data_IF_737167666206
#
_entry.id   IF_737167666206
#
_cell.length_a   1.000
_cell.length_b   1.000
_cell.length_c   1.000
_cell.angle_alpha   90.00
_cell.angle_beta   90.00
_cell.angle_gamma   90.00
#
_symmetry.space_group_name_H-M   'P 1'
#
loop_
_entity.id
_entity.type
_entity.pdbx_description
1 polymer ?
#
# COMPACT_ATOMS: atom_id res chain seq x y z
N UNK A 1 -26.45 15.84 -16.91
CA UNK A 1 -26.76 15.93 -18.76
C UNK A 1 -28.33 15.46 -18.03
N UNK A 2 -29.61 16.17 -17.54
CA UNK A 2 -30.72 16.09 -16.96
C UNK A 2 -31.36 16.31 -18.96
N UNK A 3 -31.36 14.91 -19.48
CA UNK A 3 -32.77 14.52 -20.64
C UNK A 3 -32.73 15.52 -21.36
N UNK A 4 -31.22 15.85 -21.98
CA UNK A 4 -31.41 16.55 -23.33
C UNK A 4 -30.68 15.85 -24.69
N UNK A 5 -30.84 15.90 -25.93
CA UNK A 5 -30.75 15.64 -26.48
C UNK A 5 -29.05 16.02 -27.43
N UNK A 6 -28.52 14.79 -27.47
CA UNK A 6 -26.70 15.48 -27.92
C UNK A 6 -26.49 16.37 -28.97
N UNK A 7 -27.33 16.52 -30.03
CA UNK A 7 -27.90 17.33 -30.73
C UNK A 7 -27.68 18.97 -30.20
N UNK A 8 -28.80 18.71 -29.16
CA UNK A 8 -29.18 19.99 -28.92
C UNK A 8 -28.18 20.73 -28.04
N UNK A 9 -26.79 20.39 -27.61
CA UNK A 9 -25.72 21.09 -26.70
C UNK A 9 -24.70 21.34 -27.68
N UNK A 10 -24.29 22.79 -27.05
CA UNK A 10 -23.32 23.44 -28.03
C UNK A 10 -22.15 22.96 -27.84
N UNK A 11 -20.89 22.50 -28.90
CA UNK A 11 -19.88 22.34 -28.89
C UNK A 11 -19.26 22.23 -27.84
N UNK A 12 -19.01 23.56 -27.26
CA UNK A 12 -18.29 24.31 -25.68
C UNK A 12 -18.51 23.57 -24.95
N UNK A 13 -19.99 23.26 -24.50
CA UNK A 13 -20.24 22.39 -23.56
C UNK A 13 -20.23 21.07 -23.52
N UNK A 14 -20.41 20.16 -24.48
CA UNK A 14 -19.55 19.58 -24.94
C UNK A 14 -18.29 18.97 -24.04
N UNK A 15 -17.80 19.86 -24.84
CA UNK A 15 -16.30 20.07 -24.55
C UNK A 15 -15.64 19.80 -22.70
N UNK A 16 -16.35 20.98 -22.25
CA UNK A 16 -16.18 20.67 -20.88
C UNK A 16 -16.34 19.77 -20.34
N UNK A 17 -17.66 19.49 -20.27
CA UNK A 17 -18.25 18.50 -19.94
C UNK A 17 -17.32 17.00 -20.00
N UNK A 18 -16.62 16.59 -20.98
CA UNK A 18 -15.57 15.70 -21.60
C UNK A 18 -14.67 16.37 -21.02
N UNK A 19 -14.04 17.29 -20.77
CA UNK A 19 -12.32 17.57 -20.15
C UNK A 19 -12.87 17.50 -18.85
N UNK A 20 -13.92 17.71 -18.18
CA UNK A 20 -14.54 17.43 -16.74
C UNK A 20 -14.45 16.09 -16.37
N UNK A 21 -14.88 15.08 -17.20
CA UNK A 21 -15.15 13.38 -16.73
C UNK A 21 -13.78 13.05 -16.83
N UNK A 22 -12.60 13.34 -18.12
CA UNK A 22 -11.86 12.38 -18.94
C UNK A 22 -10.74 12.80 -18.56
N UNK A 23 -10.53 14.32 -17.73
CA UNK A 23 -8.91 15.00 -16.48
C UNK A 23 -8.65 14.16 -15.66
N UNK A 24 -7.62 13.38 -15.86
CA UNK A 24 -7.48 12.43 -14.76
C UNK A 24 -7.33 13.43 -13.07
N UNK A 25 -7.76 13.16 -12.80
CA UNK A 25 -7.79 13.55 -11.10
C UNK A 25 -6.49 13.79 -10.27
N UNK A 26 -6.33 14.80 -9.89
CA UNK A 26 -5.30 15.31 -9.47
C UNK A 26 -5.29 15.26 -8.08
N UNK A 27 -4.16 13.71 -7.57
CA UNK A 27 -4.70 13.09 -6.12
C UNK A 27 -3.68 14.40 -5.27
N UNK A 28 -4.18 15.55 -4.91
CA UNK A 28 -3.68 16.53 -4.09
C UNK A 28 -3.19 16.10 -3.07
N UNK A 29 -3.68 15.20 -2.45
CA UNK A 29 -3.43 15.30 -0.90
C UNK A 29 -2.10 13.70 -1.12
N UNK A 30 -2.23 12.70 -2.38
CA UNK A 30 -1.00 12.30 -2.18
C UNK A 30 0.28 12.68 -2.54
N UNK A 31 0.20 13.51 -2.87
CA UNK A 31 1.17 15.12 -2.95
C UNK A 31 1.45 15.59 -2.24
N UNK A 32 0.77 16.44 -1.31
CA UNK A 32 1.12 16.79 0.46
C UNK A 32 1.24 15.56 1.08
N UNK A 33 1.17 14.66 0.97
CA UNK A 33 1.62 13.19 1.71
C UNK A 33 2.90 12.97 1.90
N UNK A 34 3.50 12.75 0.17
CA UNK A 34 4.50 12.63 -0.40
C UNK A 34 5.83 13.69 0.07
N UNK A 35 5.31 14.96 0.15
CA UNK A 35 5.99 16.44 0.76
C UNK A 35 6.02 16.28 2.17
N UNK A 36 5.38 15.77 2.86
CA UNK A 36 5.40 15.23 4.34
C UNK A 36 6.53 13.86 4.47
N UNK A 37 6.03 12.61 3.57
CA UNK A 37 7.21 11.91 3.52
C UNK A 37 8.42 12.05 2.91
N UNK A 38 9.39 13.45 2.57
CA UNK A 38 10.09 13.42 2.06
C UNK A 38 11.45 13.60 3.33
N UNK A 39 12.57 12.86 3.25
CA UNK A 39 13.58 12.78 4.17
C UNK A 39 14.97 12.79 3.68
N UNK A 40 16.26 13.55 4.14
CA UNK A 40 17.27 13.61 3.47
C UNK A 40 17.97 12.01 3.20
N UNK A 41 18.19 11.81 1.66
CA UNK A 41 19.12 10.43 1.73
C UNK A 41 20.40 10.77 2.70
N UNK A 42 21.08 9.71 2.76
CA UNK A 42 22.17 9.46 2.85
C UNK A 42 23.48 10.00 1.86
N UNK A 43 24.06 11.03 2.19
CA UNK A 43 25.12 11.35 1.72
C UNK A 43 23.96 12.60 0.63
N UNK A 44 22.94 12.47 0.52
CA UNK A 44 22.48 13.98 0.12
C UNK A 44 23.07 15.62 0.78
N UNK A 45 23.56 16.26 -0.14
CA UNK A 45 24.21 17.68 0.11
C UNK A 45 22.28 18.45 0.90
N UNK A 46 22.87 19.64 2.12
CA UNK A 46 21.99 19.83 2.67
C UNK A 46 21.09 20.86 1.68
N UNK A 47 21.70 21.39 0.73
CA UNK A 47 21.40 22.40 -0.15
C UNK A 47 20.06 21.60 -0.61
N UNK A 48 20.48 20.75 -1.85
CA UNK A 48 19.92 19.73 -2.52
C UNK A 48 18.95 19.42 -1.95
N UNK A 49 19.09 18.71 -0.50
CA UNK A 49 17.42 18.41 -0.01
C UNK A 49 16.57 19.58 -0.05
N UNK A 50 17.10 21.19 1.13
CA UNK A 50 16.30 21.99 0.71
C UNK A 50 15.22 22.33 0.02
N UNK A 51 16.26 22.63 -1.59
CA UNK A 51 15.60 22.96 -2.78
C UNK A 51 14.76 21.83 -3.55
N UNK A 52 14.94 20.91 -2.88
CA UNK A 52 13.54 19.51 -3.40
C UNK A 52 12.29 20.21 -2.33
N UNK A 53 12.55 20.08 -1.03
CA UNK A 53 11.68 20.60 -0.18
C UNK A 53 10.80 22.17 -0.53
N UNK A 54 11.51 23.30 -1.40
CA UNK A 54 11.07 24.22 -1.66
C UNK A 54 10.03 24.10 -2.98
N UNK A 55 10.86 23.04 -3.63
CA UNK A 55 9.84 22.48 -5.01
C UNK A 55 9.06 21.79 -4.59
N UNK A 56 8.68 20.79 -3.88
CA UNK A 56 7.45 19.83 -3.34
C UNK A 56 6.00 20.55 -3.56
N UNK A 57 5.83 21.80 -2.65
CA UNK A 57 4.56 22.20 -2.78
C UNK A 57 4.17 22.47 -3.99
N UNK A 58 5.21 23.11 -4.95
CA UNK A 58 4.13 23.66 -6.25
C UNK A 58 3.62 22.74 -6.78
N UNK A 59 3.54 21.37 -6.80
CA UNK A 59 2.55 20.27 -7.03
C UNK A 59 0.70 20.46 -6.65
N UNK A 60 0.68 20.20 -5.34
CA UNK A 60 0.11 19.68 -4.12
C UNK A 60 -0.77 21.07 -3.85
N UNK A 61 -0.87 22.32 -4.72
CA UNK A 61 -1.90 23.71 -4.05
C UNK A 61 -1.87 24.00 -3.10
N UNK A 62 -0.46 23.78 -1.68
CA UNK A 62 -0.70 24.08 -0.95
C UNK A 62 -0.99 25.35 -0.12
N UNK A 63 -0.39 26.03 -1.15
CA UNK A 63 -1.41 27.72 -0.97
C UNK A 63 -3.48 28.13 -0.86
N UNK A 64 -3.84 27.02 -1.64
CA UNK A 64 -5.00 26.90 -1.24
C UNK A 64 -5.65 26.48 -0.04
N UNK A 65 -4.85 26.21 1.12
CA UNK A 65 -5.37 25.11 2.15
C UNK A 65 -5.82 26.42 3.16
N UNK A 66 -7.03 26.70 3.56
CA UNK A 66 -7.49 27.59 4.50
C UNK A 66 -7.40 27.20 5.44
N UNK A 67 -7.60 26.04 6.43
CA UNK A 67 -7.30 25.50 7.40
C UNK A 67 -6.27 24.72 7.93
N UNK A 68 -4.81 25.21 7.69
CA UNK A 68 -3.72 24.18 7.91
C UNK A 68 -3.66 23.59 9.51
N UNK A 69 -4.50 23.67 10.40
CA UNK A 69 -4.27 22.93 11.48
C UNK A 69 -4.76 21.47 11.26
N UNK A 70 -6.46 21.52 10.43
CA UNK A 70 -6.94 20.31 10.12
C UNK A 70 -6.53 19.20 9.03
N UNK A 71 -5.29 20.38 8.23
CA UNK A 71 -4.66 20.10 7.07
C UNK A 71 -3.75 19.18 7.24
N UNK A 72 -2.99 19.69 8.59
CA UNK A 72 -1.72 19.01 8.94
C UNK A 72 -2.17 17.67 9.95
N UNK A 73 -3.42 17.81 10.96
CA UNK A 73 -4.17 17.01 11.23
C UNK A 73 -4.51 15.38 10.75
N UNK A 74 -5.21 16.02 9.22
CA UNK A 74 -5.46 14.61 8.37
C UNK A 74 -4.10 14.32 7.36
N UNK A 75 -3.31 14.91 7.19
CA UNK A 75 -2.18 14.28 6.32
C UNK A 75 -0.90 13.01 7.73
N UNK A 76 -1.16 13.63 9.07
CA UNK A 76 -0.04 12.91 9.77
C UNK A 76 -0.83 12.06 9.91
N UNK A 77 -2.61 11.95 10.11
CA UNK A 77 -3.91 10.70 10.43
C UNK A 77 -2.90 9.75 9.14
N UNK A 78 -3.04 10.04 8.44
CA UNK A 78 -3.16 9.01 7.15
C UNK A 78 -2.18 8.82 6.94
N UNK A 79 -0.84 9.57 7.33
CA UNK A 79 0.82 8.72 7.17
C UNK A 79 0.68 7.86 8.16
N UNK A 80 0.27 8.13 9.23
CA UNK A 80 0.32 7.29 10.61
C UNK A 80 -0.60 5.85 10.92
N UNK A 81 -1.78 5.27 9.63
CA UNK A 81 -2.70 4.10 9.92
C UNK A 81 -1.90 3.14 9.78
N UNK A 82 -1.94 2.39 10.13
CA UNK A 82 -1.10 0.96 9.51
C UNK A 82 -1.85 0.00 8.49
N UNK A 83 -2.76 0.28 8.41
CA UNK A 83 -3.37 -0.08 7.21
C UNK A 83 -3.32 0.30 6.09
N UNK A 84 -2.82 -0.20 5.20
CA UNK A 84 -2.56 0.26 3.73
C UNK A 84 -3.71 0.15 2.62
N UNK A 85 -4.45 -0.33 2.70
CA UNK A 85 -5.82 -0.27 2.32
C UNK A 85 -6.42 0.84 2.49
N UNK A 86 -7.07 1.19 3.54
CA UNK A 86 -7.59 2.40 4.15
C UNK A 86 -6.25 3.78 3.49
N UNK A 87 -5.31 3.74 3.50
CA UNK A 87 -4.45 4.71 3.77
C UNK A 87 -4.70 5.03 1.86
N UNK A 88 -4.36 3.76 1.07
CA UNK A 88 -4.54 4.14 -0.51
C UNK A 88 -5.70 4.63 -0.82
N UNK A 89 -7.15 4.26 -0.05
CA UNK A 89 -8.34 4.96 -0.15
C UNK A 89 -8.51 6.33 -0.16
N UNK A 90 -7.81 6.35 0.98
CA UNK A 90 -7.77 7.88 1.25
C UNK A 90 -6.54 9.01 0.88
N UNK A 91 -6.22 8.69 0.12
CA UNK A 91 -4.66 9.37 -0.97
C UNK A 91 -5.49 9.22 -2.14
N UNK A 92 -6.32 8.52 -2.60
CA UNK A 92 -7.50 8.64 -3.85
C UNK A 92 -8.02 9.88 -3.94
N UNK A 93 -8.47 10.60 -2.68
CA UNK A 93 -9.33 12.05 -3.31
C UNK A 93 -8.69 12.94 -3.17
N UNK A 94 -9.11 14.22 -3.39
CA UNK A 94 -8.60 15.00 -4.39
C UNK A 94 -8.13 16.08 -2.67
N UNK A 95 -9.22 16.40 -2.41
CA UNK A 95 -9.18 17.55 -0.59
C UNK A 95 -10.43 16.86 0.40
N UNK A 96 -10.12 16.31 1.71
CA UNK A 96 -10.75 16.07 2.57
C UNK A 96 -10.74 16.80 3.71
N UNK A 97 -11.41 17.10 5.15
CA UNK A 97 -11.08 17.49 6.34
C UNK A 97 -10.64 16.48 7.26
N UNK A 98 -10.16 16.67 8.06
CA UNK A 98 -9.78 15.37 9.08
C UNK A 98 -11.28 14.89 9.35
N UNK A 99 -12.21 15.08 10.07
CA UNK A 99 -13.42 14.52 10.05
C UNK A 99 -13.52 13.52 9.36
N UNK A 100 -13.47 14.11 7.39
CA UNK A 100 -14.23 13.26 6.51
C UNK A 100 -13.16 11.94 6.19
N UNK A 101 -11.92 12.30 6.89
CA UNK A 101 -10.44 10.88 6.14
C UNK A 101 -11.13 10.25 7.62
N UNK A 102 -11.82 11.05 8.70
CA UNK A 102 -11.78 9.56 9.91
C UNK A 102 -13.02 8.35 9.60
N UNK A 103 -14.42 9.36 8.93
CA UNK A 103 -15.33 9.17 8.68
C UNK A 103 -15.52 8.07 7.61
N UNK A 104 -14.70 8.19 6.79
CA UNK A 104 -14.54 7.26 5.54
C UNK A 104 -13.39 5.72 6.18
N UNK A 105 -12.15 6.60 6.91
CA UNK A 105 -11.44 5.27 7.02
C UNK A 105 -12.30 4.20 8.14
N UNK A 106 -12.98 4.98 9.08
CA UNK A 106 -14.54 3.79 9.99
C UNK A 106 -15.47 3.01 8.71
N UNK A 107 -15.72 3.60 7.47
CA UNK A 107 -16.56 3.38 6.69
C UNK A 107 -15.67 1.80 6.00
N UNK A 108 -14.92 1.43 5.64
CA UNK A 108 -13.50 0.81 4.72
C UNK A 108 -13.29 -0.10 6.24
N UNK A 109 -12.99 0.45 7.26
CA UNK A 109 -12.59 -0.69 8.38
C UNK A 109 -13.86 -1.36 8.56
N UNK A 110 -15.12 -1.04 8.48
CA UNK A 110 -16.28 -1.71 8.79
C UNK A 110 -16.81 -2.07 7.35
N UNK A 111 -16.15 -1.68 6.33
CA UNK A 111 -16.37 -3.01 5.41
C UNK A 111 -15.49 -4.34 5.72
N UNK A 112 -14.33 -4.24 6.03
CA UNK A 112 -13.21 -5.06 6.61
C UNK A 112 -13.75 -5.63 7.48
N UNK A 113 -15.26 -5.49 8.51
CA UNK A 113 -15.71 -6.55 9.72
C UNK A 113 -16.59 -7.13 8.87
N UNK A 114 -17.46 -6.27 8.59
CA UNK A 114 -18.22 -7.14 7.39
C UNK A 114 -18.10 -8.34 6.57
N UNK A 115 -17.29 -7.93 5.70
CA UNK A 115 -17.37 -8.96 4.09
C UNK A 115 -15.78 -8.93 4.60
N UNK A 116 -15.19 -9.96 5.48
CA UNK A 116 -13.79 -10.23 5.35
C UNK A 116 -13.42 -11.07 3.82
N UNK A 117 -14.46 -12.03 3.45
CA UNK A 117 -14.11 -12.70 2.26
C UNK A 117 -13.84 -11.81 1.38
N UNK A 118 -13.75 -10.58 1.26
CA UNK A 118 -13.27 -9.80 0.24
C UNK A 118 -11.82 -8.84 0.49
N UNK A 119 -11.35 -9.64 1.27
CA UNK A 119 -9.76 -9.62 1.42
C UNK A 119 -9.17 -10.20 0.32
N UNK A 120 -9.41 -9.91 -0.89
CA UNK A 120 -8.49 -10.22 -2.31
C UNK A 120 -7.03 -10.40 -1.98
N UNK A 121 -6.54 -11.41 -2.33
CA UNK A 121 -5.24 -11.54 -2.22
C UNK A 121 -4.62 -10.80 -3.08
N UNK A 122 -3.63 -10.57 -3.01
CA UNK A 122 -3.23 -9.28 -4.75
C UNK A 122 -1.92 -10.31 -5.25
N UNK A 123 -2.83 -10.68 -6.56
CA UNK A 123 -3.31 -10.99 -7.56
C UNK A 123 -2.16 -10.02 -8.43
N UNK A 124 -1.12 -9.89 -8.04
CA UNK A 124 -0.27 -8.88 -9.59
C UNK A 124 -0.75 -9.47 -10.69
N UNK A 125 -1.24 -9.00 -11.18
CA UNK A 125 -1.81 -8.66 -12.80
C UNK A 125 -0.66 -8.50 -12.89
N UNK A 126 0.46 -9.35 -13.64
CA UNK A 126 1.78 -8.93 -14.24
C UNK A 126 1.11 -8.38 -15.68
N UNK A 127 1.18 -7.15 -16.39
CA UNK A 127 1.01 -6.90 -17.15
C UNK A 127 1.83 -8.30 -18.60
N UNK A 128 1.39 -7.87 -19.66
CA UNK A 128 1.06 -9.68 -20.19
C UNK A 128 2.57 -9.67 -21.06
N UNK A 129 3.21 -11.08 -20.51
CA UNK A 129 3.94 -11.51 -21.65
C UNK A 129 3.14 -12.99 -22.34
N UNK A 130 2.79 -12.82 -23.39
CA UNK A 130 1.99 -13.93 -24.23
C UNK A 130 3.02 -14.77 -24.23
N UNK A 131 2.87 -16.04 -23.98
CA UNK A 131 3.69 -17.11 -24.04
C UNK A 131 3.26 -18.17 -25.43
N UNK A 132 4.38 -18.34 -26.04
CA UNK A 132 4.17 -18.89 -27.47
C UNK A 132 3.58 -20.29 -26.72
N UNK A 133 2.46 -20.75 -27.58
CA UNK A 133 2.30 -21.93 -27.40
C UNK A 133 2.90 -22.66 -28.89
N UNK A 134 4.12 -23.95 -28.05
CA UNK A 134 4.45 -24.69 -28.97
C UNK A 134 3.61 -25.92 -29.09
N UNK A 135 2.69 -25.62 -30.31
CA UNK A 135 1.91 -27.18 -30.30
C UNK A 135 2.56 -27.91 -30.41
N UNK A 136 2.23 -29.60 -29.89
CA UNK A 136 2.28 -30.90 -30.57
C UNK A 136 1.79 -31.85 -29.58
N UNK A 137 0.45 -32.47 -30.23
CA UNK A 137 -0.21 -33.97 -30.26
C UNK A 137 -0.42 -34.75 -29.37
N UNK A 138 -1.63 -34.27 -29.51
CA UNK A 138 -2.09 -36.13 -28.69
C UNK A 138 -1.93 -37.14 -28.36
N UNK A 139 -2.30 -37.35 -26.81
CA UNK A 139 -3.15 -38.81 -26.94
C UNK A 139 -4.15 -39.32 -25.80
N UNK A 140 -5.17 -39.83 -26.61
CA UNK A 140 -6.48 -40.17 -26.02
C UNK A 140 -6.34 -41.16 -24.45
N UNK A 141 -7.49 -40.81 -23.87
CA UNK A 141 -7.50 -41.73 -22.39
C UNK A 141 -8.92 -41.52 -21.64
N UNK A 142 -9.89 -41.98 -21.81
CA UNK A 142 -11.10 -41.72 -21.07
C UNK A 142 -10.62 -42.70 -19.75
N UNK A 143 -11.33 -41.93 -19.06
CA UNK A 143 -11.60 -42.84 -17.40
C UNK A 143 -11.73 -41.65 -16.03
N UNK A 144 -13.07 -41.70 -15.82
CA UNK A 144 -13.04 -41.59 -14.20
C UNK A 144 -13.43 -42.54 -13.83
N UNK A 145 -13.15 -42.88 -12.00
CA UNK A 145 -13.90 -42.89 -11.35
C UNK A 145 -13.58 -42.22 -9.71
N UNK A 146 -13.75 -41.32 -8.92
CA UNK A 146 -14.03 -41.56 -7.50
C UNK A 146 -12.85 -41.85 -6.06
N UNK A 147 -13.12 -40.99 -5.36
CA UNK A 147 -12.98 -41.51 -4.38
C UNK A 147 -11.72 -42.72 -3.72
N UNK A 148 -10.93 -42.57 -3.16
CA UNK A 148 -10.50 -43.14 -2.01
C UNK A 148 -8.52 -43.00 -1.97
N UNK A 149 -8.26 -42.38 -0.51
CA UNK A 149 -7.52 -43.27 0.31
C UNK A 149 -6.01 -42.45 0.22
N UNK A 150 -5.17 -42.40 1.18
CA UNK A 150 -3.51 -42.44 0.77
C UNK A 150 -2.98 -43.70 0.68
N UNK A 151 -2.21 -43.51 -0.65
CA UNK A 151 -1.11 -44.15 -0.76
C UNK A 151 -0.07 -43.50 -1.79
N UNK A 152 1.32 -43.16 -0.78
CA UNK A 152 2.51 -42.53 -1.41
C UNK A 152 3.05 -43.68 -1.95
N UNK A 153 3.37 -44.12 -3.20
CA UNK A 153 4.05 -44.88 -3.86
C UNK A 153 5.46 -44.91 -3.99
N UNK A 154 6.67 -45.20 -3.35
CA UNK A 154 7.79 -44.70 -3.31
C UNK A 154 8.98 -45.27 -4.51
N UNK A 155 9.61 -44.74 -5.30
CA UNK A 155 10.27 -44.83 -5.90
C UNK A 155 11.15 -44.34 -6.89
N UNK A 156 11.71 -43.30 -6.94
CA UNK A 156 13.26 -43.37 -7.06
C UNK A 156 14.43 -42.32 -5.81
N UNK A 157 15.00 -43.66 -5.77
CA UNK A 157 16.18 -42.97 -4.73
C UNK A 157 17.21 -41.95 -5.20
N UNK A 158 17.53 -40.96 -4.27
CA UNK A 158 18.86 -40.11 -4.12
C UNK A 158 19.30 -40.10 -2.95
N UNK A 159 20.01 -40.92 -2.17
CA UNK A 159 20.60 -40.92 -1.01
C UNK A 159 19.83 -39.68 0.12
N UNK A 160 19.62 -40.60 0.97
CA UNK A 160 18.86 -39.60 2.65
C UNK A 160 19.55 -38.41 3.20
N UNK A 161 19.54 -37.61 2.70
CA UNK A 161 20.16 -36.15 3.62
C UNK A 161 18.53 -35.41 3.35
N UNK A 162 18.38 -35.24 5.29
CA UNK A 162 17.20 -34.44 5.79
C UNK A 162 17.70 -32.77 5.25
N UNK A 163 16.68 -32.13 4.99
CA UNK A 163 17.25 -30.98 4.11
C UNK A 163 17.42 -29.94 5.79
N UNK A 164 19.15 -30.19 5.03
CA UNK A 164 19.90 -29.00 6.19
C UNK A 164 19.05 -27.40 6.23
N UNK A 165 19.08 -26.84 7.59
CA UNK A 165 18.50 -26.05 8.25
C UNK A 165 19.97 -24.91 7.08
N UNK A 166 18.89 -23.53 6.16
CA UNK A 166 19.54 -22.66 5.99
C UNK A 166 20.11 -21.54 6.61
N UNK A 167 20.03 -21.58 7.63
CA UNK A 167 20.75 -20.48 8.88
C UNK A 167 21.92 -21.39 9.92
N UNK A 168 21.80 -22.35 10.23
CA UNK A 168 22.85 -22.91 10.81
C UNK A 168 23.21 -24.55 10.33
N UNK A 169 22.57 -24.88 9.40
CA UNK A 169 23.41 -25.81 8.22
C UNK A 169 22.98 -27.25 9.16
N UNK A 170 22.27 -27.70 10.41
CA UNK A 170 22.10 -28.50 11.02
C UNK A 170 20.60 -28.75 10.56
N UNK A 171 20.64 -30.23 10.10
CA UNK A 171 19.26 -31.24 9.84
C UNK A 171 18.45 -31.25 10.57
N UNK A 172 17.13 -31.53 10.44
CA UNK A 172 16.35 -31.56 11.31
C UNK A 172 15.27 -30.54 11.55
N UNK A 173 15.27 -29.33 11.63
CA UNK A 173 14.78 -28.26 11.12
C UNK A 173 14.37 -26.93 10.20
N UNK A 174 14.02 -26.25 9.66
CA UNK A 174 13.92 -25.63 8.52
C UNK A 174 14.17 -24.10 9.01
N UNK A 175 14.41 -23.43 8.09
CA UNK A 175 15.06 -22.07 8.34
C UNK A 175 14.77 -21.04 9.29
N UNK A 176 13.12 -20.84 9.43
CA UNK A 176 12.48 -20.28 9.95
C UNK A 176 12.08 -20.96 11.55
N UNK A 177 12.43 -21.96 11.66
CA UNK A 177 12.31 -22.46 13.44
C UNK A 177 13.72 -22.79 13.91
N UNK A 178 15.22 -21.98 13.58
CA UNK A 178 16.14 -22.15 13.79
C UNK A 178 16.89 -21.60 14.97
N UNK A 179 16.69 -22.09 15.93
CA UNK A 179 16.97 -21.58 17.36
C UNK A 179 18.29 -20.47 17.39
N UNK A 180 18.83 -20.73 16.29
CA UNK A 180 20.03 -19.77 15.97
C UNK A 180 19.83 -18.48 15.30
N UNK A 181 18.60 -18.26 14.46
CA UNK A 181 18.30 -17.44 14.07
C UNK A 181 18.17 -16.05 15.23
N UNK A 182 19.47 -15.16 15.23
CA UNK A 182 19.44 -14.58 16.49
C UNK A 182 17.98 -13.67 16.24
N UNK A 183 17.07 -13.83 17.35
CA UNK A 183 16.32 -12.63 17.65
C UNK A 183 16.03 -11.37 17.48
N UNK A 184 16.60 -10.70 16.56
CA UNK A 184 16.78 -8.94 15.89
C UNK A 184 15.29 -8.77 16.69
N UNK A 185 15.12 -8.67 17.94
CA UNK A 185 14.45 -7.42 18.67
C UNK A 185 14.42 -6.07 18.07
N UNK A 186 13.40 -5.59 17.13
CA UNK A 186 13.64 -4.49 16.67
C UNK A 186 13.40 -3.68 18.16
N UNK A 187 14.43 -2.94 18.34
CA UNK A 187 14.44 -2.48 19.83
C UNK A 187 13.90 -0.97 19.19
N UNK A 188 12.01 -0.46 19.19
CA UNK A 188 12.29 0.54 19.29
C UNK A 188 12.32 1.78 20.03
N UNK A 189 13.30 2.45 19.16
CA UNK A 189 13.22 3.73 20.12
C UNK A 189 12.31 4.79 20.44
N UNK A 190 11.78 4.65 21.55
CA UNK A 190 11.34 5.58 22.00
C UNK A 190 12.01 6.76 22.21
N UNK A 191 11.74 7.96 21.11
CA UNK A 191 11.71 9.51 21.61
C UNK A 191 11.47 10.21 22.37
N UNK A 192 10.49 9.77 24.09
CA UNK A 192 10.60 10.13 24.37
C UNK A 192 11.56 11.26 25.36
N UNK A 193 11.56 12.68 24.54
CA UNK A 193 12.36 13.83 25.61
C UNK A 193 11.07 14.90 26.15
N UNK A 194 10.42 14.60 27.01
CA UNK A 194 10.03 15.97 27.82
C UNK A 194 10.95 15.64 29.07
N UNK A 195 11.81 16.92 29.14
CA UNK A 195 12.18 17.02 30.45
C UNK A 195 11.50 17.09 31.60
N UNK A 196 11.44 16.85 32.74
CA UNK A 196 10.55 17.01 33.92
C UNK A 196 10.30 18.31 34.49
N UNK A 197 9.53 19.44 34.55
CA UNK A 197 9.45 20.55 35.36
C UNK A 197 9.31 19.79 36.91
N UNK A 198 10.24 20.62 37.61
CA UNK A 198 10.87 20.77 39.30
C UNK A 198 9.93 22.02 39.12
N UNK A 199 8.85 22.40 39.77
CA UNK A 199 9.07 23.95 40.26
C UNK A 199 9.56 23.27 41.95
N UNK A 200 10.18 24.71 41.36
CA UNK A 200 11.07 25.63 42.93
C UNK A 200 11.23 27.10 42.86
N UNK A 201 9.74 27.56 44.01
CA UNK A 201 9.35 29.42 43.93
C UNK A 201 10.99 29.84 44.90
N UNK A 202 11.19 30.81 44.97
CA UNK A 202 11.49 31.71 46.35
C UNK A 202 12.70 32.78 45.10
N UNK A 203 12.36 34.16 45.05
CA UNK A 203 12.57 35.42 45.78
C UNK A 203 12.32 36.48 44.65
#
# INVERSE_FOLDING_TARGET
MQGRELEDVPMGELRAVTEHHFQPRKLVMAERFGLMSKVQKTGQALNRYYAELQKAPNTCSFATVRNHRDAMVAMVSIGGLQSLEIRKHLLEKEEFTSAEALEQAEEVERVGVYAPHLKEGSHVVREGQVSQVKDSRVRQGVGQPQLGSHDWKPGRRLTGDKPKCRVCGLPGHFGYECPKKSKGILQVYVLSRTPPNDVLEKK
#
